data_IF_005837498365
#
_entry.id   IF_005837498365
#
_cell.length_a   1.000
_cell.length_b   1.000
_cell.length_c   1.000
_cell.angle_alpha   90.00
_cell.angle_beta   90.00
_cell.angle_gamma   90.00
#
_symmetry.space_group_name_H-M   'P 1'
#
loop_
_entity.id
_entity.type
_entity.pdbx_description
1 polymer ?
#
# COMPACT_ATOMS: atom_id res chain seq x y z
N UNK A 1 26.23 -6.87 13.10
CA UNK A 1 26.38 -7.05 14.32
C UNK A 1 28.07 -7.60 14.51
N UNK A 2 28.76 -8.06 14.09
CA UNK A 2 30.63 -8.33 14.29
C UNK A 2 30.97 -7.13 14.29
N UNK A 3 30.68 -6.57 13.78
CA UNK A 3 31.92 -4.84 13.58
C UNK A 3 31.18 -4.06 15.14
N UNK A 4 29.53 -3.97 15.56
CA UNK A 4 29.23 -3.14 16.42
C UNK A 4 29.82 -4.23 17.51
N UNK A 5 29.62 -5.00 17.81
CA UNK A 5 30.38 -5.88 19.27
C UNK A 5 31.83 -5.86 19.25
N UNK A 6 32.43 -5.70 18.02
CA UNK A 6 33.91 -5.08 17.56
C UNK A 6 34.24 -3.70 18.38
N UNK A 7 33.54 -2.57 17.70
CA UNK A 7 34.00 -1.12 18.50
C UNK A 7 32.94 -0.96 19.90
N UNK A 8 32.25 -1.63 20.43
CA UNK A 8 31.69 -1.55 21.89
C UNK A 8 32.41 -2.55 22.34
N UNK A 9 33.42 -3.45 22.37
CA UNK A 9 34.24 -4.05 22.77
C UNK A 9 35.83 -3.20 23.37
N UNK A 10 35.71 -2.53 21.93
CA UNK A 10 37.24 -1.57 22.10
C UNK A 10 37.05 -0.26 22.77
N UNK A 11 35.64 0.32 22.99
CA UNK A 11 35.36 1.60 23.61
C UNK A 11 35.31 0.98 24.90
N UNK A 12 34.64 0.10 25.24
CA UNK A 12 34.12 0.07 26.45
C UNK A 12 34.63 -1.45 27.23
N UNK A 13 35.69 -2.16 27.00
CA UNK A 13 36.68 -3.07 27.55
C UNK A 13 35.64 -4.24 27.78
N UNK A 14 34.09 -4.62 26.94
CA UNK A 14 33.81 -5.35 27.76
C UNK A 14 32.85 -6.81 26.39
N UNK A 15 33.13 -7.59 26.36
CA UNK A 15 32.77 -8.72 25.68
C UNK A 15 31.39 -8.76 25.78
N UNK A 16 30.58 -8.42 24.84
CA UNK A 16 28.63 -8.56 24.51
C UNK A 16 28.65 -9.67 24.25
N UNK A 17 28.15 -10.67 24.86
CA UNK A 17 27.38 -12.01 24.16
C UNK A 17 26.58 -11.65 23.25
N UNK A 18 27.00 -12.30 21.61
CA UNK A 18 25.70 -11.90 20.81
C UNK A 18 24.42 -12.83 21.37
N UNK A 19 23.39 -12.02 21.35
CA UNK A 19 22.29 -12.88 20.81
C UNK A 19 22.18 -14.07 20.10
N UNK A 20 22.08 -15.48 21.13
CA UNK A 20 22.38 -16.71 20.31
C UNK A 20 20.79 -16.66 19.48
N UNK A 21 21.25 -16.23 18.00
CA UNK A 21 19.84 -16.54 17.38
C UNK A 21 20.21 -18.01 16.84
N UNK A 22 19.49 -19.23 17.13
CA UNK A 22 19.07 -20.62 17.76
C UNK A 22 18.75 -21.14 16.11
N UNK A 23 18.00 -20.07 15.23
CA UNK A 23 17.41 -20.03 13.98
C UNK A 23 17.91 -18.80 13.61
N UNK A 24 18.91 -19.06 12.08
CA UNK A 24 18.15 -17.71 11.33
C UNK A 24 16.93 -18.11 10.32
N UNK A 25 17.12 -16.46 9.94
CA UNK A 25 15.89 -16.47 9.42
C UNK A 25 16.00 -16.96 7.75
N UNK A 26 14.78 -17.49 8.05
CA UNK A 26 14.45 -18.35 6.49
C UNK A 26 14.31 -17.20 5.24
N UNK A 27 15.33 -16.91 4.49
CA UNK A 27 15.22 -16.20 3.19
C UNK A 27 14.82 -16.47 1.94
N UNK A 28 13.85 -16.41 1.47
CA UNK A 28 13.52 -17.23 -0.09
C UNK A 28 13.74 -16.25 -0.89
N UNK A 29 14.29 -16.49 -2.52
CA UNK A 29 14.36 -15.45 -3.77
C UNK A 29 13.33 -15.64 -4.60
N UNK A 30 12.55 -15.24 -4.99
CA UNK A 30 11.27 -14.93 -5.65
C UNK A 30 10.45 -13.96 -5.96
N UNK A 31 9.71 -14.44 -6.69
CA UNK A 31 8.34 -12.85 -6.34
C UNK A 31 7.28 -12.90 -5.47
N UNK A 32 6.99 -11.95 -4.92
CA UNK A 32 6.88 -12.20 -3.32
C UNK A 32 4.88 -12.22 -4.06
N UNK A 33 4.45 -11.93 -4.77
CA UNK A 33 3.37 -12.23 -5.62
C UNK A 33 2.76 -13.35 -5.94
N UNK A 34 3.83 -14.07 -6.54
CA UNK A 34 3.89 -15.36 -6.82
C UNK A 34 4.18 -16.46 -6.43
N UNK A 35 5.06 -16.57 -5.28
CA UNK A 35 5.21 -17.42 -3.88
C UNK A 35 4.37 -17.88 -2.93
N UNK A 36 3.69 -18.87 -2.89
CA UNK A 36 2.81 -19.14 -1.99
C UNK A 36 3.57 -19.04 -0.67
N UNK A 37 3.07 -18.45 -0.15
CA UNK A 37 3.37 -17.77 1.69
C UNK A 37 3.54 -18.56 2.54
N UNK A 38 2.33 -19.66 2.16
CA UNK A 38 2.51 -20.93 3.35
C UNK A 38 3.30 -22.20 3.04
N UNK A 39 3.92 -22.42 1.92
CA UNK A 39 5.84 -23.13 1.69
C UNK A 39 7.05 -22.13 2.75
N UNK A 40 7.01 -21.17 3.09
CA UNK A 40 7.59 -20.45 3.81
C UNK A 40 7.52 -20.92 5.12
N UNK A 41 6.33 -21.39 5.85
CA UNK A 41 6.42 -21.76 6.97
C UNK A 41 7.11 -23.28 7.17
N UNK A 42 6.86 -24.13 5.87
CA UNK A 42 7.22 -25.16 6.28
C UNK A 42 8.58 -24.96 7.16
N UNK A 43 8.84 -26.48 7.97
CA UNK A 43 9.74 -26.97 8.57
C UNK A 43 11.23 -27.62 7.23
N UNK A 44 12.07 -27.42 7.44
CA UNK A 44 12.99 -27.95 6.26
C UNK A 44 13.57 -29.45 7.24
N UNK A 45 14.04 -30.70 6.61
CA UNK A 45 13.60 -32.11 6.51
C UNK A 45 14.24 -32.19 8.29
N UNK A 46 14.82 -31.49 8.79
CA UNK A 46 15.61 -31.80 10.06
C UNK A 46 14.58 -31.62 11.05
N UNK A 47 13.67 -30.68 10.85
CA UNK A 47 12.73 -30.12 12.06
C UNK A 47 11.71 -31.21 11.89
N UNK A 48 11.80 -32.45 11.21
CA UNK A 48 10.41 -32.88 11.61
C UNK A 48 10.37 -34.14 12.46
N UNK A 49 11.27 -34.31 13.10
CA UNK A 49 11.40 -35.12 14.29
C UNK A 49 10.52 -34.68 15.43
N UNK A 50 10.08 -33.03 15.45
CA UNK A 50 9.30 -32.66 16.03
C UNK A 50 7.65 -32.40 15.71
N UNK A 51 7.19 -33.33 15.27
CA UNK A 51 6.03 -33.75 14.30
C UNK A 51 4.74 -32.67 14.85
N UNK A 52 4.75 -32.74 16.39
CA UNK A 52 3.41 -32.07 17.52
C UNK A 52 3.16 -30.77 17.14
N UNK A 53 3.71 -29.98 16.58
CA UNK A 53 3.93 -28.22 16.18
C UNK A 53 3.86 -27.78 14.85
N UNK A 54 3.77 -28.28 14.05
CA UNK A 54 4.25 -28.69 12.53
C UNK A 54 2.74 -27.94 12.02
N UNK A 55 1.71 -28.31 12.48
CA UNK A 55 0.32 -28.88 11.65
C UNK A 55 -0.13 -27.27 12.13
N UNK A 56 0.05 -26.09 12.90
CA UNK A 56 -0.23 -24.78 13.30
C UNK A 56 0.45 -23.73 13.49
N UNK A 57 1.99 -24.05 12.15
CA UNK A 57 2.51 -23.09 11.97
C UNK A 57 1.92 -21.60 10.93
N UNK A 58 1.42 -20.72 12.11
CA UNK A 58 0.69 -19.67 11.03
C UNK A 58 1.95 -18.43 11.66
N UNK A 59 1.94 -16.90 10.32
CA UNK A 59 2.51 -15.54 10.86
C UNK A 59 2.14 -15.38 11.89
N UNK A 60 2.46 -14.62 12.41
CA UNK A 60 1.52 -13.21 13.70
C UNK A 60 1.39 -12.11 12.71
N UNK A 61 2.42 -11.87 11.68
CA UNK A 61 2.76 -10.53 10.96
C UNK A 61 3.27 -10.71 9.81
N UNK A 62 2.48 -9.66 9.08
CA UNK A 62 3.02 -10.12 7.57
C UNK A 62 3.41 -7.92 7.36
N UNK A 63 4.52 -7.81 7.04
CA UNK A 63 5.13 -6.69 7.09
C UNK A 63 5.85 -6.66 5.70
N UNK A 64 5.57 -5.48 4.98
CA UNK A 64 5.95 -4.95 3.42
C UNK A 64 6.43 -3.78 2.75
N UNK A 65 7.27 -3.46 2.23
CA UNK A 65 7.50 -2.15 1.43
C UNK A 65 7.33 -2.81 -0.06
N UNK A 66 6.23 -3.34 -0.53
CA UNK A 66 5.97 -3.47 -2.03
C UNK A 66 6.02 -2.60 -2.81
N UNK A 67 6.85 -2.78 -4.52
CA UNK A 67 7.22 -1.98 -5.43
C UNK A 67 6.47 -0.96 -6.04
N UNK A 68 5.77 0.59 -5.79
CA UNK A 68 6.12 1.53 -5.98
C UNK A 68 5.86 1.28 -8.03
N UNK A 69 4.93 0.91 -8.46
CA UNK A 69 4.75 0.84 -9.57
C UNK A 69 3.64 1.46 -10.32
N UNK A 70 3.54 2.61 -10.65
CA UNK A 70 1.69 3.28 -11.31
C UNK A 70 1.45 2.36 -12.04
N UNK A 71 0.04 2.48 -12.43
CA UNK A 71 -0.76 1.73 -13.26
C UNK A 71 -0.03 2.03 -15.15
N UNK A 72 0.66 3.01 -15.13
CA UNK A 72 0.63 3.16 -16.40
C UNK A 72 2.11 3.32 -16.92
N UNK A 73 3.18 2.60 -15.65
CA UNK A 73 4.25 2.42 -15.65
C UNK A 73 4.23 0.96 -16.05
N UNK A 74 3.68 0.06 -15.65
CA UNK A 74 3.33 -1.08 -15.35
C UNK A 74 3.71 -2.15 -16.78
N UNK A 75 4.53 -2.82 -17.04
CA UNK A 75 4.75 -3.91 -18.28
C UNK A 75 3.70 -4.33 -17.69
N UNK A 76 3.03 -5.26 -19.93
CA UNK A 76 2.09 -5.83 -20.19
C UNK A 76 1.81 -6.93 -18.31
N UNK A 77 3.16 -8.04 -18.70
CA UNK A 77 2.98 -9.34 -17.58
C UNK A 77 2.29 -8.75 -16.31
N UNK A 78 3.02 -7.57 -15.87
CA UNK A 78 2.84 -6.91 -14.36
C UNK A 78 1.21 -6.62 -14.18
N UNK A 79 0.31 -5.90 -15.09
CA UNK A 79 -0.86 -5.71 -15.64
C UNK A 79 -1.74 -7.09 -15.20
N UNK A 80 -1.16 -7.84 -16.14
CA UNK A 80 -1.81 -9.16 -16.01
C UNK A 80 -1.92 -10.01 -14.72
N UNK A 81 -0.63 -9.76 -14.00
CA UNK A 81 -0.89 -10.32 -12.45
C UNK A 81 -1.68 -9.68 -11.60
N UNK A 82 -1.79 -8.20 -11.65
CA UNK A 82 -2.82 -7.47 -10.62
C UNK A 82 -4.47 -8.24 -11.45
N UNK A 83 -4.34 -7.73 -12.29
CA UNK A 83 -6.44 -8.28 -12.90
C UNK A 83 -6.23 -9.86 -12.20
N UNK A 84 -5.04 -11.20 -12.73
CA UNK A 84 -5.21 -12.13 -11.76
C UNK A 84 -5.64 -12.03 -10.38
N UNK A 85 -4.61 -11.03 -10.04
CA UNK A 85 -4.49 -11.42 -8.23
C UNK A 85 -6.40 -10.61 -7.85
N UNK A 86 -6.97 -9.79 -8.70
CA UNK A 86 -8.50 -9.26 -8.42
C UNK A 86 -9.21 -10.29 -9.20
N UNK A 87 -8.87 -11.47 -9.55
CA UNK A 87 -10.43 -12.38 -10.24
C UNK A 87 -10.78 -11.67 -11.15
N UNK A 88 -10.12 -10.92 -12.16
CA UNK A 88 -10.64 -10.27 -13.55
C UNK A 88 -11.70 -9.03 -12.50
N UNK A 89 -11.59 -8.44 -11.57
CA UNK A 89 -12.49 -7.85 -11.41
C UNK A 89 -12.45 -6.42 -12.16
N UNK A 90 -13.58 -5.60 -12.24
CA UNK A 90 -14.09 -4.70 -13.27
C UNK A 90 -12.85 -3.04 -12.40
N UNK A 91 -12.52 -2.81 -13.20
CA UNK A 91 -11.48 -1.57 -13.20
C UNK A 91 -10.37 -1.54 -12.41
N UNK A 92 -9.81 -3.49 -12.54
CA UNK A 92 -8.35 -3.36 -11.51
C UNK A 92 -7.38 -3.75 -12.84
N UNK A 93 -7.54 -3.16 -13.96
CA UNK A 93 -6.19 -2.71 -14.98
C UNK A 93 -6.27 -1.15 -14.60
N UNK A 94 -6.55 -0.21 -13.95
CA UNK A 94 -6.06 0.68 -13.49
C UNK A 94 -5.52 1.07 -12.29
N UNK A 95 -5.49 -0.41 -11.71
CA UNK A 95 -4.80 -0.15 -10.29
C UNK A 95 -2.95 -0.17 -9.85
N UNK A 96 -2.55 0.36 -9.20
CA UNK A 96 -0.91 0.21 -9.04
C UNK A 96 -0.49 -0.69 -8.38
N UNK A 97 0.71 -1.38 -9.05
CA UNK A 97 1.23 -2.85 -8.68
C UNK A 97 1.02 -3.13 -7.29
N UNK A 98 1.51 -2.08 -6.35
CA UNK A 98 1.24 -2.38 -4.74
C UNK A 98 0.18 -2.88 -4.43
N UNK A 99 -0.89 -3.04 -5.17
CA UNK A 99 -2.39 -3.50 -4.68
C UNK A 99 -2.72 -5.10 -4.53
N UNK A 100 -1.61 -5.22 -5.25
CA UNK A 100 -1.53 -7.06 -5.75
C UNK A 100 -1.17 -7.46 -4.31
N UNK A 101 -0.36 -7.04 -3.12
CA UNK A 101 0.09 -7.39 -2.18
C UNK A 101 -1.17 -7.53 -1.16
N UNK A 102 -1.80 -6.69 -1.20
CA UNK A 102 -2.79 -6.28 -0.58
C UNK A 102 -4.13 -7.29 -0.76
N UNK A 103 -4.31 -7.57 -1.65
CA UNK A 103 -5.38 -8.72 -2.49
C UNK A 103 -4.87 -9.65 -1.59
N UNK A 104 -3.90 -10.25 -2.10
CA UNK A 104 -2.74 -11.45 -1.49
C UNK A 104 -3.26 -11.44 -0.39
N UNK A 105 -2.64 -10.80 0.40
CA UNK A 105 -2.69 -10.45 1.82
C UNK A 105 -3.87 -10.76 2.69
N UNK A 106 -4.86 -9.92 1.76
CA UNK A 106 -6.36 -9.99 2.00
C UNK A 106 -7.35 -11.35 2.38
N UNK A 107 -6.77 -12.32 1.04
CA UNK A 107 -6.88 -13.54 0.64
C UNK A 107 -6.29 -14.64 1.17
N UNK A 108 -4.67 -14.73 1.92
CA UNK A 108 -4.28 -15.26 3.14
C UNK A 108 -4.42 -15.20 4.34
N UNK A 109 -4.86 -13.78 4.77
CA UNK A 109 -4.76 -13.80 6.37
C UNK A 109 -6.45 -14.65 6.99
N UNK A 110 -7.87 -15.08 5.81
CA UNK A 110 -8.93 -15.24 6.21
C UNK A 110 -8.65 -15.65 7.15
N UNK A 111 -9.61 -16.08 8.22
CA UNK A 111 -9.92 -16.93 9.37
C UNK A 111 -9.00 -17.17 10.40
N UNK A 112 -7.74 -15.57 10.72
CA UNK A 112 -6.43 -16.07 11.22
C UNK A 112 -6.53 -14.86 11.96
N UNK A 113 -5.76 -14.58 13.10
CA UNK A 113 -5.29 -13.48 13.96
C UNK A 113 -4.16 -12.86 13.31
N UNK A 114 -4.02 -13.09 12.23
CA UNK A 114 -2.55 -12.08 11.42
C UNK A 114 -2.98 -10.73 11.07
N UNK A 115 -1.81 -10.13 11.68
CA UNK A 115 -2.05 -8.29 11.14
C UNK A 115 -1.36 -8.48 10.38
N UNK A 116 -1.50 -7.36 9.37
CA UNK A 116 -0.75 -6.72 8.18
C UNK A 116 -0.39 -5.76 7.93
N UNK A 117 0.76 -5.16 7.85
CA UNK A 117 0.95 -3.24 7.48
C UNK A 117 1.89 -3.34 6.39
N UNK A 118 1.14 -2.40 4.96
CA UNK A 118 2.11 -1.96 4.03
C UNK A 118 2.30 -0.64 3.98
N UNK A 119 3.55 -0.36 3.28
CA UNK A 119 3.86 1.05 2.64
C UNK A 119 3.42 0.98 1.26
N UNK A 120 3.18 1.81 0.85
CA UNK A 120 2.56 2.30 -0.41
C UNK A 120 2.20 3.66 -0.88
N UNK A 121 1.81 4.09 -1.89
CA UNK A 121 1.75 5.09 -2.92
C UNK A 121 0.73 5.19 -2.02
N UNK A 122 0.05 7.14 -1.69
CA UNK A 122 -0.77 7.73 -1.65
C UNK A 122 -2.13 7.75 -2.37
N UNK A 123 -1.71 6.62 -3.88
CA UNK A 123 -2.69 6.34 -4.87
C UNK A 123 -4.13 5.79 -4.47
N UNK A 124 -3.40 4.72 -3.70
CA UNK A 124 -4.76 3.45 -2.92
C UNK A 124 -5.61 3.78 -2.23
N UNK A 125 -5.40 5.64 -1.78
CA UNK A 125 -6.31 5.83 -0.66
C UNK A 125 -7.06 7.38 -1.35
N UNK A 126 -6.65 7.66 -2.86
CA UNK A 126 -6.99 8.69 -3.75
C UNK A 126 -7.78 7.88 -4.67
N UNK A 127 -8.34 9.31 -5.26
CA UNK A 127 -9.17 8.77 -6.99
C UNK A 127 -9.99 7.40 -7.12
N UNK A 128 -10.31 6.89 -8.69
CA UNK A 128 -10.77 5.94 -8.20
C UNK A 128 -9.96 4.39 -7.65
N UNK A 129 -9.14 4.38 -7.86
CA UNK A 129 -8.09 3.18 -7.33
C UNK A 129 -8.75 2.58 -5.40
N UNK A 130 -9.33 3.50 -4.82
CA UNK A 130 -9.97 3.76 -3.47
C UNK A 130 -10.87 2.58 -3.52
N UNK A 131 -11.78 3.01 -4.55
CA UNK A 131 -13.13 2.02 -4.60
C UNK A 131 -12.92 0.89 -5.36
N UNK A 132 -11.94 0.30 -6.10
CA UNK A 132 -11.93 -0.57 -6.52
C UNK A 132 -10.89 -1.68 -5.70
N UNK A 133 -10.03 -0.82 -5.28
CA UNK A 133 -9.17 -1.63 -3.93
C UNK A 133 -9.99 -2.11 -2.79
N UNK A 134 -10.46 -1.07 -2.30
CA UNK A 134 -11.18 -1.27 -0.54
C UNK A 134 -12.55 -1.62 -0.88
N UNK A 135 -13.26 -1.86 -1.78
CA UNK A 135 -14.31 -2.33 -2.24
C UNK A 135 -13.97 -4.10 -2.47
N UNK A 136 -12.78 -4.08 -2.68
CA UNK A 136 -12.41 -5.82 -2.97
C UNK A 136 -11.89 -6.00 -1.15
N UNK A 137 -11.33 -4.82 -0.37
CA UNK A 137 -10.67 -5.65 0.41
C UNK A 137 -11.61 -5.75 1.98
N UNK A 138 -12.53 -4.70 1.90
CA UNK A 138 -13.95 -4.49 2.54
C UNK A 138 -14.62 -5.79 2.51
N UNK A 139 -15.70 -5.49 1.49
CA UNK A 139 -16.80 -6.29 0.83
C UNK A 139 -16.76 -7.67 0.64
N UNK A 140 -15.23 -7.85 0.28
CA UNK A 140 -15.07 -9.60 -0.06
C UNK A 140 -14.37 -10.48 0.82
N UNK A 141 -13.68 -9.50 1.28
CA UNK A 141 -12.59 -10.29 2.24
C UNK A 141 -12.61 -9.78 4.03
N UNK A 142 -13.53 -8.88 3.92
CA UNK A 142 -13.99 -8.37 5.80
C UNK A 142 -13.24 -7.52 6.01
N UNK A 143 -12.06 -7.21 5.63
CA UNK A 143 -10.58 -6.23 6.07
C UNK A 143 -11.09 -5.10 7.03
N UNK A 144 -10.83 -5.07 8.01
CA UNK A 144 -10.24 -3.81 8.81
C UNK A 144 -9.07 -3.29 9.07
N UNK A 145 -9.26 -1.67 8.52
CA UNK A 145 -7.97 -0.99 9.07
C UNK A 145 -7.93 -1.07 10.69
N UNK A 146 -6.41 -1.40 10.89
CA UNK A 146 -6.57 -0.86 12.41
C UNK A 146 -5.93 0.28 13.06
N UNK A 147 -4.60 0.52 11.92
CA UNK A 147 -3.72 1.73 12.06
C UNK A 147 -3.90 2.24 10.49
N UNK A 148 -3.19 4.07 11.04
CA UNK A 148 -2.80 4.05 9.16
C UNK A 148 -1.84 5.61 9.32
N UNK A 149 -1.00 5.58 8.77
CA UNK A 149 -0.30 6.34 8.57
C UNK A 149 -0.85 7.39 6.84
N UNK A 150 -0.89 8.67 7.77
CA UNK A 150 -1.68 9.46 6.34
C UNK A 150 -0.33 9.83 5.42
N UNK A 151 -0.52 10.87 4.77
CA UNK A 151 -0.02 10.99 3.53
C UNK A 151 1.28 11.73 4.24
N UNK A 152 2.59 10.97 3.92
CA UNK A 152 3.96 11.44 3.99
C UNK A 152 5.02 11.39 3.35
N UNK A 153 5.70 12.39 3.41
CA UNK A 153 6.73 12.46 2.52
C UNK A 153 8.00 11.26 2.68
N UNK A 154 8.08 10.21 1.44
CA UNK A 154 8.71 9.24 1.80
C UNK A 154 10.59 9.80 0.82
N UNK A 155 11.53 10.41 1.75
CA UNK A 155 12.99 10.64 1.22
C UNK A 155 13.70 9.34 1.62
N UNK A 156 14.12 9.08 0.05
CA UNK A 156 15.47 8.24 0.38
C UNK A 156 16.74 9.58 0.20
N UNK A 157 17.65 9.19 1.25
CA UNK A 157 18.97 9.82 1.17
C UNK A 157 19.70 9.58 0.01
N UNK A 158 19.69 9.00 -1.17
CA UNK A 158 20.38 8.46 -2.57
C UNK A 158 19.97 10.08 -3.08
N UNK A 159 21.05 10.65 -3.54
CA UNK A 159 20.73 11.84 -4.54
C UNK A 159 19.89 11.99 -5.56
N UNK A 160 18.99 12.30 -6.24
CA UNK A 160 18.40 12.33 -6.89
C UNK A 160 17.37 12.27 -7.76
N UNK A 161 16.38 11.27 -6.35
CA UNK A 161 15.43 10.66 -6.19
C UNK A 161 13.83 11.63 -6.09
N UNK A 162 13.29 11.82 -7.02
CA UNK A 162 11.91 12.55 -6.86
C UNK A 162 11.24 11.81 -5.37
N UNK A 163 10.90 12.76 -4.37
CA UNK A 163 10.07 12.25 -3.75
C UNK A 163 8.93 11.19 -3.50
N UNK A 164 8.28 10.63 -2.86
CA UNK A 164 7.15 9.74 -3.25
C UNK A 164 6.25 9.88 -1.96
N UNK A 165 4.93 10.52 -2.39
CA UNK A 165 4.15 10.55 -1.27
C UNK A 165 3.74 8.96 -1.13
N UNK A 166 4.15 8.57 0.21
CA UNK A 166 3.22 7.54 1.23
C UNK A 166 2.18 7.31 2.17
N UNK A 167 2.23 6.24 2.14
CA UNK A 167 0.76 5.85 3.25
C UNK A 167 1.40 4.72 3.80
N UNK A 168 0.79 4.68 5.34
CA UNK A 168 1.10 3.35 5.81
C UNK A 168 -0.15 2.53 6.02
N UNK A 169 -0.78 1.49 6.05
CA UNK A 169 -1.93 0.97 6.87
C UNK A 169 -1.68 -0.41 7.05
N UNK A 170 -2.46 -0.26 7.78
CA UNK A 170 -2.20 -1.77 8.96
C UNK A 170 -3.52 -2.17 9.28
N UNK A 171 -3.94 -3.49 8.97
CA UNK A 171 -5.10 -4.10 8.51
C UNK A 171 -4.96 -5.85 9.21
N UNK A 172 -6.06 -6.29 9.14
CA UNK A 172 -6.63 -7.83 9.47
C UNK A 172 -8.19 -8.15 9.07
N UNK A 173 -8.59 -9.56 9.22
CA UNK A 173 -9.83 -10.04 8.86
C UNK A 173 -10.56 -10.35 9.95
N UNK A 174 -10.34 -9.34 11.25
CA UNK A 174 -10.94 -8.80 12.30
C UNK A 174 -11.18 -7.51 12.91
N UNK A 175 -11.83 -7.10 13.77
CA UNK A 175 -12.10 -5.83 14.09
C UNK A 175 -10.84 -5.10 15.42
N UNK A 176 -10.56 -4.55 15.81
CA UNK A 176 -9.85 -4.05 16.87
C UNK A 176 -10.38 -2.58 17.79
N UNK A 177 -10.60 -2.69 18.62
CA UNK A 177 -11.29 -1.24 19.75
C UNK A 177 -9.90 -0.19 20.07
N UNK A 178 -8.77 -0.72 19.04
CA UNK A 178 -7.40 0.23 19.50
C UNK A 178 -7.48 0.62 18.26
N UNK A 179 -7.75 1.55 17.32
CA UNK A 179 -7.51 2.08 16.09
C UNK A 179 -6.52 3.67 16.42
N UNK A 180 -5.65 3.68 15.53
CA UNK A 180 -5.12 5.08 15.58
C UNK A 180 -4.81 5.38 13.83
N UNK A 181 -5.05 6.48 13.84
CA UNK A 181 -4.40 7.22 12.68
C UNK A 181 -3.30 8.58 13.08
N UNK A 182 -2.41 8.53 12.37
CA UNK A 182 -1.15 9.18 12.43
C UNK A 182 -1.16 10.57 11.09
N UNK A 183 -1.12 11.34 11.78
CA UNK A 183 -1.08 12.79 10.99
C UNK A 183 0.12 13.46 10.86
N UNK A 184 0.34 14.26 9.81
CA UNK A 184 1.85 14.92 9.94
C UNK A 184 0.77 16.13 9.17
N UNK A 185 1.43 17.19 10.53
CA UNK A 185 0.82 18.97 9.67
C UNK A 185 2.28 19.32 9.13
N UNK A 186 3.26 19.26 9.17
CA UNK A 186 4.07 18.64 7.84
C UNK A 186 4.74 17.42 6.88
N UNK A 187 4.24 17.35 5.98
CA UNK A 187 4.30 16.11 5.74
C UNK A 187 6.09 15.73 5.61
N UNK A 188 7.02 16.49 6.49
CA UNK A 188 8.39 16.18 6.48
C UNK A 188 8.43 15.77 7.77
N UNK A 189 7.18 16.11 8.99
CA UNK A 189 7.69 16.18 10.23
C UNK A 189 7.22 14.83 10.89
N UNK A 190 6.92 15.21 12.28
CA UNK A 190 6.63 14.26 12.82
C UNK A 190 4.94 14.23 13.44
N UNK A 191 4.70 12.88 12.98
CA UNK A 191 3.35 11.87 13.17
C UNK A 191 3.18 12.09 14.71
N UNK A 192 1.45 13.06 14.28
CA UNK A 192 0.69 13.37 15.90
C UNK A 192 -0.16 12.11 15.38
N UNK A 193 -0.61 10.84 16.63
CA UNK A 193 -1.47 10.10 16.70
C UNK A 193 -2.66 10.14 17.27
N UNK A 194 -3.54 10.15 16.59
CA UNK A 194 -4.88 10.33 17.07
C UNK A 194 -5.89 8.79 16.76
N UNK A 195 -6.67 8.48 18.21
CA UNK A 195 -7.24 7.34 18.13
C UNK A 195 -8.82 7.61 17.26
N UNK A 196 -9.08 6.35 16.82
CA UNK A 196 -10.02 6.53 16.03
C UNK A 196 -11.25 5.09 16.25
N UNK A 197 -12.23 5.56 16.13
CA UNK A 197 -13.03 4.18 16.06
C UNK A 197 -13.62 3.49 15.06
N UNK A 198 -13.32 4.24 13.83
CA UNK A 198 -13.52 3.13 12.25
C UNK A 198 -12.34 3.66 11.38
N UNK A 199 -11.79 3.45 10.69
CA UNK A 199 -10.59 4.03 9.64
C UNK A 199 -11.13 3.74 8.44
N UNK A 200 -11.76 4.26 7.83
CA UNK A 200 -11.70 4.13 6.27
C UNK A 200 -11.27 3.95 5.14
N UNK A 201 -11.63 3.73 3.77
CA UNK A 201 -10.53 4.01 3.26
C UNK A 201 -9.98 4.83 2.95
N UNK A 202 -10.29 5.55 3.18
CA UNK A 202 -9.32 7.25 3.34
C UNK A 202 -8.50 7.80 3.85
N UNK A 203 -8.71 6.81 4.76
CA UNK A 203 -7.73 6.65 5.79
C UNK A 203 -8.56 8.37 7.13
N UNK A 204 -9.64 7.98 7.29
CA UNK A 204 -10.24 9.05 8.31
C UNK A 204 -11.24 8.00 9.07
N UNK A 205 -11.49 9.18 10.25
CA UNK A 205 -12.54 8.32 11.27
C UNK A 205 -13.98 8.45 11.15
N UNK A 206 -14.29 8.16 10.21
CA UNK A 206 -15.72 7.66 9.77
C UNK A 206 -16.06 6.59 8.97
N UNK A 207 -17.36 6.57 9.09
CA UNK A 207 -17.81 5.34 8.78
C UNK A 207 -17.43 4.57 6.97
N UNK A 208 -17.56 3.26 6.85
CA UNK A 208 -16.94 3.13 5.60
C UNK A 208 -17.70 3.87 4.65
N UNK A 209 -17.07 4.37 3.92
CA UNK A 209 -17.52 4.64 2.63
C UNK A 209 -16.71 5.01 1.10
N UNK A 210 -17.49 4.28 0.34
CA UNK A 210 -16.64 3.82 -1.42
C UNK A 210 -17.54 4.90 -2.66
N UNK A 211 -16.28 5.79 -2.78
CA UNK A 211 -16.86 6.68 -4.09
C UNK A 211 -16.53 6.20 -5.22
N UNK A 212 -17.35 5.44 -6.11
CA UNK A 212 -17.15 5.01 -7.35
C UNK A 212 -16.96 6.44 -8.33
N UNK A 213 -15.98 5.93 -9.56
CA UNK A 213 -16.10 6.77 -10.85
C UNK A 213 -17.36 6.93 -10.92
N UNK A 214 -17.83 7.75 -11.69
CA UNK A 214 -19.16 8.37 -12.01
C UNK A 214 -18.77 9.33 -13.49
N UNK A 215 -19.55 9.03 -14.64
CA UNK A 215 -20.17 10.01 -15.16
C UNK A 215 -20.87 11.09 -14.91
N UNK A 216 -21.90 11.08 -14.19
CA UNK A 216 -23.06 11.94 -13.56
C UNK A 216 -22.51 12.26 -12.76
N UNK A 217 -22.82 13.53 -12.51
CA UNK A 217 -22.61 14.65 -11.00
C UNK A 217 -23.67 13.81 -9.85
N UNK A 218 -23.65 13.38 -8.65
CA UNK A 218 -24.00 13.39 -7.61
C UNK A 218 -25.10 14.23 -7.25
N UNK A 219 -24.73 15.68 -7.13
CA UNK A 219 -25.39 16.63 -7.44
C UNK A 219 -25.92 17.26 -8.73
N UNK A 220 -26.86 18.71 -8.26
CA UNK A 220 -27.28 19.09 -9.12
C UNK A 220 -26.18 20.44 -9.69
N UNK A 221 -25.46 20.14 -10.03
CA UNK A 221 -24.02 20.39 -10.84
C UNK A 221 -23.82 20.92 -12.17
N UNK A 222 -23.49 21.97 -12.74
CA UNK A 222 -23.42 21.95 -14.11
C UNK A 222 -22.06 20.60 -15.17
N UNK A 223 -22.06 20.21 -15.92
CA UNK A 223 -21.36 19.00 -16.27
C UNK A 223 -20.10 19.90 -16.30
N UNK A 224 -19.33 19.22 -15.48
CA UNK A 224 -17.73 19.32 -15.80
C UNK A 224 -16.69 18.46 -17.01
N UNK A 225 -16.36 19.73 -18.04
CA UNK A 225 -15.51 18.69 -19.29
C UNK A 225 -14.19 18.54 -18.31
N UNK A 226 -13.13 18.04 -19.26
CA UNK A 226 -11.75 17.51 -19.24
C UNK A 226 -10.74 18.81 -18.33
N UNK A 227 -11.55 19.95 -18.06
CA UNK A 227 -10.95 20.90 -17.29
C UNK A 227 -9.47 21.68 -18.30
N UNK A 228 -8.84 22.29 -18.10
CA UNK A 228 -8.27 23.48 -18.62
C UNK A 228 -6.51 22.48 -19.65
N UNK A 229 -6.89 21.10 -19.60
CA UNK A 229 -6.04 20.82 -20.54
C UNK A 229 -7.00 19.96 -22.20
N UNK A 230 -6.07 21.04 -23.22
CA UNK A 230 -6.52 20.69 -24.10
C UNK A 230 -6.07 19.51 -24.67
N UNK A 231 -7.08 18.39 -25.18
CA UNK A 231 -6.96 17.60 -26.25
C UNK A 231 -7.68 17.48 -27.13
N UNK A 232 -6.90 18.37 -27.60
CA UNK A 232 -7.91 19.37 -29.22
C UNK A 232 -6.37 19.20 -30.36
N UNK A 233 -5.84 18.76 -30.35
CA UNK A 233 -4.22 18.65 -30.82
C UNK A 233 -3.91 20.31 -31.10
N UNK A 234 -4.23 20.93 -30.10
CA UNK A 234 -3.37 22.54 -30.33
C UNK A 234 -4.81 23.27 -30.63
N UNK A 235 -5.83 22.68 -31.01
CA UNK A 235 -6.82 23.89 -31.79
C UNK A 235 -7.57 24.91 -30.74
N UNK A 236 -7.55 24.80 -29.62
CA UNK A 236 -7.89 26.11 -28.50
C UNK A 236 -6.41 26.82 -27.56
N UNK A 237 -5.32 26.33 -28.71
CA UNK A 237 -4.26 27.08 -28.39
C UNK A 237 -4.40 28.59 -29.17
N UNK A 238 -4.60 29.63 -28.67
CA UNK A 238 -4.25 30.60 -29.00
C UNK A 238 -3.73 31.48 -28.82
N UNK A 239 -2.74 31.90 -29.62
CA UNK A 239 -1.47 33.05 -29.59
C UNK A 239 -2.66 34.04 -29.21
N UNK A 240 -1.50 35.22 -28.63
CA UNK A 240 -2.09 36.54 -28.36
C UNK A 240 -2.82 37.53 -29.31
N UNK A 241 -2.33 37.54 -30.16
CA UNK A 241 -2.74 38.19 -31.87
C UNK A 241 -4.39 36.85 -32.24
N UNK A 242 -3.85 36.03 -32.31
CA UNK A 242 -5.14 35.05 -32.64
C UNK A 242 -5.95 34.66 -31.62
N UNK A 243 -5.68 35.11 -30.40
CA UNK A 243 -7.46 35.59 -29.53
C UNK A 243 -7.91 36.73 -29.85
N UNK A 244 -7.31 37.94 -30.40
CA UNK A 244 -7.78 39.33 -30.37
C UNK A 244 -8.41 39.13 -31.95
N UNK A 245 -8.07 38.41 -32.84
CA UNK A 245 -8.73 38.15 -33.83
C UNK A 245 -9.95 37.09 -33.75
N UNK A 246 -9.78 36.06 -33.08
CA UNK A 246 -11.11 35.40 -32.45
C UNK A 246 -12.02 36.13 -31.84
N UNK A 247 -11.98 36.99 -31.10
CA UNK A 247 -12.94 38.05 -30.47
C UNK A 247 -13.67 39.51 -30.70
N UNK A 248 -12.27 39.21 -32.31
CA UNK A 248 -13.53 40.41 -32.72
C UNK A 248 -13.98 40.03 -33.99
N UNK A 249 -14.32 38.58 -33.54
CA UNK A 249 -15.41 38.34 -34.88
C UNK A 249 -16.61 37.59 -34.54
N UNK A 250 -16.48 37.79 -32.91
CA UNK A 250 -18.16 37.86 -32.56
C UNK A 250 -18.92 39.05 -31.82
#
# INVERSE_FOLDING_TARGET
DHQMNMQLSNEFGQYFVRLPLKKAAKIVQGDALQTDWKTLLQPELFDLWNKADVENLNYSYILGNPPFIGSKLMKQQQRDEIVKQFNNADGSGVLDYVTGWYIKAAKYIQGTTIKVAFVSTNSIVQGEQTSILWGQMINKYNIKIHFAHRTFKWSNEAKGNAAVYCVIVGFANFDSNNKRIFEYEDIKGEAHEIKAKNINPYLVDAKDILIRSSTKSICKAPEIGIGNKPIDDGNYLFTDEEKDIFIKKE
#
